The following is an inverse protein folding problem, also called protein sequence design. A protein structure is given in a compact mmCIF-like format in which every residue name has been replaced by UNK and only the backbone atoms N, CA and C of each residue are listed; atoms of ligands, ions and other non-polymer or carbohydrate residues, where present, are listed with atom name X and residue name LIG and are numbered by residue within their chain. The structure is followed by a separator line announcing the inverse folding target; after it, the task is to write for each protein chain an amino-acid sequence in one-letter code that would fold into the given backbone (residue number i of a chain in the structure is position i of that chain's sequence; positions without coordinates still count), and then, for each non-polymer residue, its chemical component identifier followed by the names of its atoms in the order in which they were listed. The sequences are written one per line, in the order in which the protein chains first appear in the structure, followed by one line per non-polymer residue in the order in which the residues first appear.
data_IF_549034012324
#
_entry.id   IF_549034012324
#
_cell.length_a   1.000
_cell.length_b   1.000
_cell.length_c   1.000
_cell.angle_alpha   90.00
_cell.angle_beta   90.00
_cell.angle_gamma   90.00
#
_symmetry.space_group_name_H-M   'P 1'
#
loop_
_entity.id
_entity.type
_entity.pdbx_description
1 polymer ?
#
# COMPACT_ATOMS: atom_id res chain seq x y z
N UNK A 1 -10.27 -18.12 37.61
CA UNK A 1 -10.40 -17.99 36.73
C UNK A 1 -9.51 -17.49 36.52
N UNK A 2 -8.19 -18.31 35.50
CA UNK A 2 -6.86 -17.70 34.79
C UNK A 2 -7.29 -16.84 34.15
N UNK A 3 -6.69 -15.46 34.42
CA UNK A 3 -6.22 -14.51 33.47
C UNK A 3 -5.41 -14.17 32.38
N UNK A 4 -5.80 -15.37 31.53
CA UNK A 4 -4.64 -15.65 30.33
C UNK A 4 -4.22 -14.62 29.80
N UNK A 5 -2.59 -14.18 30.00
CA UNK A 5 -1.87 -13.11 29.87
C UNK A 5 -1.49 -12.67 27.97
N UNK A 6 -2.25 -13.56 27.14
CA UNK A 6 -2.23 -13.37 25.83
C UNK A 6 -2.99 -13.37 25.14
N UNK A 7 -4.54 -12.74 25.75
CA UNK A 7 -5.72 -12.23 25.53
C UNK A 7 -5.78 -10.83 25.44
N UNK A 8 -5.10 -10.06 24.11
CA UNK A 8 -5.57 -8.77 23.76
C UNK A 8 -6.46 -8.41 24.11
N UNK A 9 -6.57 -6.90 24.69
CA UNK A 9 -8.20 -6.23 25.18
C UNK A 9 -8.63 -6.70 23.72
N UNK A 10 -9.91 -6.50 24.07
CA UNK A 10 -10.96 -6.18 22.57
C UNK A 10 -10.43 -4.75 21.85
N UNK A 11 -10.61 -3.40 23.04
CA UNK A 11 -9.74 -2.41 22.41
C UNK A 11 -8.36 -2.73 21.85
N UNK A 12 -7.21 -3.23 22.15
CA UNK A 12 -5.87 -3.33 21.68
C UNK A 12 -6.57 -3.93 20.58
N UNK A 13 -6.97 -5.28 20.37
CA UNK A 13 -7.62 -5.66 18.97
C UNK A 13 -7.97 -4.78 18.11
N UNK A 14 -9.18 -4.17 18.15
CA UNK A 14 -9.61 -2.36 17.63
C UNK A 14 -8.65 -1.91 17.21
N UNK A 15 -7.36 -1.48 17.57
CA UNK A 15 -6.59 -0.72 17.67
C UNK A 15 -5.31 -1.26 16.37
N UNK A 16 -4.91 -2.92 16.51
CA UNK A 16 -4.25 -3.31 16.01
C UNK A 16 -4.72 -3.14 14.18
N UNK A 17 -6.11 -3.19 13.86
CA UNK A 17 -6.98 -3.62 12.80
C UNK A 17 -7.16 -1.50 12.41
N UNK A 18 -6.95 -0.70 13.30
CA UNK A 18 -7.00 0.93 12.48
C UNK A 18 -5.58 1.19 11.63
N UNK A 19 -6.65 1.59 10.62
CA UNK A 19 -5.24 1.63 9.04
C UNK A 19 -4.93 3.17 9.09
N UNK A 20 -4.43 3.56 10.22
CA UNK A 20 -3.51 4.64 10.34
C UNK A 20 -2.01 4.39 9.57
N UNK A 21 -2.19 5.38 8.56
CA UNK A 21 -0.83 4.77 7.80
C UNK A 21 -1.20 4.01 6.72
N UNK A 22 -1.93 3.75 6.12
CA UNK A 22 -2.49 2.80 5.47
C UNK A 22 -3.12 3.22 4.25
N UNK A 23 -2.49 3.45 3.01
CA UNK A 23 -3.45 3.80 1.69
C UNK A 23 -3.95 2.50 0.63
N UNK A 24 -5.11 2.63 -0.04
CA UNK A 24 -5.24 1.63 -0.79
C UNK A 24 -4.35 1.84 -2.44
N UNK A 25 -4.13 1.05 -2.59
CA UNK A 25 -3.69 0.89 -4.34
C UNK A 25 -4.46 1.87 -5.14
N UNK A 26 -4.03 3.13 -6.00
CA UNK A 26 -5.00 3.60 -7.08
C UNK A 26 -5.45 2.76 -8.38
N UNK A 27 -4.72 2.27 -8.25
CA UNK A 27 -4.99 0.43 -9.47
C UNK A 27 -6.61 0.28 -9.03
N UNK A 28 -7.91 0.31 -9.86
CA UNK A 28 -8.53 0.06 -9.75
C UNK A 28 -9.08 -1.85 -9.77
N UNK A 29 -8.04 -2.51 -10.46
CA UNK A 29 -7.92 -3.99 -9.84
C UNK A 29 -7.50 -4.59 -9.12
N UNK A 30 -6.88 -3.76 -8.36
CA UNK A 30 -5.85 -4.44 -7.37
C UNK A 30 -6.31 -3.79 -5.69
N UNK A 31 -6.80 -2.73 -6.09
CA UNK A 31 -7.18 -2.22 -4.50
C UNK A 31 -6.17 -2.49 -2.95
N UNK A 32 -4.79 -3.27 -3.21
CA UNK A 32 -4.15 -3.62 -2.39
C UNK A 32 -4.25 -2.30 -1.04
N UNK A 33 -3.78 -2.86 0.22
CA UNK A 33 -3.51 -2.09 1.44
C UNK A 33 -2.05 -2.02 1.40
N UNK A 34 -1.46 -0.41 1.24
CA UNK A 34 0.00 -0.27 0.97
C UNK A 34 0.20 0.22 2.53
N UNK A 35 1.14 0.17 3.62
CA UNK A 35 2.00 0.54 4.51
C UNK A 35 3.08 1.29 4.46
N UNK A 36 3.11 2.76 3.71
CA UNK A 36 4.78 2.65 3.21
C UNK A 36 5.66 3.37 4.96
N UNK A 37 6.74 3.33 5.18
CA UNK A 37 7.59 3.93 6.01
C UNK A 37 7.57 5.28 6.09
N UNK A 38 7.47 5.95 7.25
CA UNK A 38 7.32 7.20 7.87
C UNK A 38 8.57 8.03 6.60
N UNK A 39 8.27 8.94 5.75
CA UNK A 39 9.22 9.66 5.27
C UNK A 39 9.71 9.20 3.58
N UNK A 40 9.42 7.89 3.26
CA UNK A 40 9.58 7.73 2.10
C UNK A 40 8.71 7.98 1.08
N UNK A 41 9.62 8.73 -0.21
CA UNK A 41 8.82 9.38 -1.33
C UNK A 41 8.56 8.85 -2.14
N UNK A 42 8.81 7.24 -2.57
CA UNK A 42 8.36 6.50 -3.22
C UNK A 42 7.65 5.04 -2.97
N UNK A 43 6.74 4.65 -3.48
CA UNK A 43 6.19 3.03 -2.78
C UNK A 43 5.55 2.40 -3.90
N UNK A 44 6.02 1.19 -3.68
CA UNK A 44 5.91 0.24 -4.78
C UNK A 44 4.71 -0.82 -4.31
N UNK A 45 3.74 -1.06 -5.10
CA UNK A 45 2.56 -2.00 -4.88
C UNK A 45 3.16 -3.42 -4.33
N UNK A 46 3.37 -4.53 -3.48
CA UNK A 46 3.57 -5.68 -3.83
C UNK A 46 2.56 -6.80 -4.76
N UNK A 47 1.35 -6.27 -4.63
CA UNK A 47 0.65 -6.99 -5.81
C UNK A 47 0.25 -6.35 -7.08
N UNK A 48 0.36 -5.40 -7.48
CA UNK A 48 0.56 -5.08 -8.68
C UNK A 48 1.97 -4.69 -9.18
N UNK A 49 2.90 -4.41 -8.73
CA UNK A 49 4.05 -3.92 -8.87
C UNK A 49 4.20 -2.15 -9.53
N UNK A 50 3.50 -1.63 -9.40
CA UNK A 50 2.88 -0.16 -9.41
C UNK A 50 3.90 0.81 -8.31
N UNK A 51 4.08 1.83 -9.07
CA UNK A 51 4.92 2.83 -8.28
C UNK A 51 4.14 4.02 -7.87
N UNK A 52 4.10 4.40 -6.63
CA UNK A 52 3.17 5.85 -6.58
C UNK A 52 4.61 6.31 -5.74
N UNK A 53 4.13 7.77 -6.11
CA UNK A 53 4.99 8.79 -5.26
C UNK A 53 3.99 9.56 -4.18
N UNK A 54 4.69 9.12 -3.09
CA UNK A 54 3.75 10.00 -1.50
C UNK A 54 3.97 11.07 -1.18
N UNK A 55 3.64 11.76 -0.98
CA UNK A 55 3.63 13.18 0.13
C UNK A 55 3.14 13.14 1.13
N UNK A 56 4.06 13.27 2.49
CA UNK A 56 4.06 13.34 3.87
C UNK A 56 3.69 14.18 4.40
N UNK A 57 2.04 14.73 4.88
CA UNK A 57 1.75 16.04 5.65
C UNK A 57 2.78 15.70 7.26
N UNK A 58 2.01 14.19 8.07
CA UNK A 58 2.92 14.17 9.00
C UNK A 58 3.49 12.68 8.64
N UNK A 59 4.31 11.77 9.94
CA UNK A 59 4.95 10.55 9.73
C UNK A 59 3.61 9.41 9.42
N UNK A 60 3.00 9.92 10.32
CA UNK A 60 1.54 9.56 10.21
C UNK A 60 0.63 9.43 9.33
N UNK A 61 0.96 10.04 8.32
CA UNK A 61 -0.37 10.55 7.28
C UNK A 61 0.38 10.48 5.84
N UNK A 62 0.34 9.57 5.60
CA UNK A 62 0.93 9.36 3.94
C UNK A 62 -0.52 10.20 3.00
N UNK A 63 -0.04 10.52 1.63
CA UNK A 63 -1.28 10.76 0.44
C UNK A 63 -0.42 10.34 -0.56
N UNK A 64 -1.10 9.75 -1.76
CA UNK A 64 -0.81 9.83 -2.88
C UNK A 64 -0.86 10.94 -3.63
N UNK A 65 0.45 11.50 -4.38
CA UNK A 65 0.50 12.52 -5.60
C UNK A 65 0.36 11.89 -6.21
N UNK A 66 0.45 10.79 -6.89
CA UNK A 66 -0.07 10.06 -8.83
C UNK A 66 1.00 9.16 -8.82
N UNK A 67 1.04 7.93 -10.00
CA UNK A 67 1.79 6.91 -10.16
C UNK A 67 3.95 7.63 -10.64
N UNK A 68 4.08 6.85 -10.23
CA UNK A 68 5.78 7.10 -11.27
C UNK A 68 5.61 6.60 -12.44
N UNK A 69 5.83 7.57 -13.03
CA UNK A 69 5.01 7.44 -14.49
C UNK A 69 6.41 6.36 -15.31
N UNK A 70 7.82 6.49 -15.30
CA UNK A 70 8.93 5.59 -15.84
C UNK A 70 8.52 3.88 -15.33
N UNK A 71 8.19 3.81 -13.86
CA UNK A 71 8.06 2.27 -13.73
C UNK A 71 6.52 1.56 -14.57
N UNK A 72 5.38 2.46 -14.48
CA UNK A 72 4.28 1.94 -14.60
C UNK A 72 4.58 1.98 -16.45
N UNK A 73 5.19 2.66 -16.84
CA UNK A 73 5.52 3.26 -18.34
C UNK A 73 5.61 1.19 -18.98
N UNK A 74 6.76 0.57 -18.36
CA UNK A 74 7.58 -0.49 -18.26
C UNK A 74 6.52 -1.77 -17.82
N UNK A 75 6.01 -1.67 -17.13
CA UNK A 75 4.94 -2.32 -16.33
C UNK A 75 3.84 -2.86 -18.00
N UNK A 76 3.16 -1.45 -18.07
CA UNK A 76 1.81 -1.47 -18.85
C UNK A 76 2.46 -1.88 -20.46
N UNK A 77 4.13 -1.80 -21.15
CA UNK A 77 4.99 -2.23 -22.23
C UNK A 77 4.45 -3.81 -21.81
N UNK A 78 5.74 -4.46 -20.82
CA UNK A 78 5.56 -5.52 -20.53
C UNK A 78 4.32 -6.10 -20.62
N UNK A 79 3.31 -5.81 -20.31
CA UNK A 79 1.73 -6.77 -20.05
C UNK A 79 0.96 -6.55 -21.35
N UNK A 80 1.27 -5.67 -22.03
CA UNK A 80 0.95 -5.46 -23.36
C UNK A 80 1.84 -6.48 -24.50
N UNK A 81 2.58 -6.70 -24.41
CA UNK A 81 3.72 -7.29 -24.85
C UNK A 81 3.13 -9.00 -24.87
N UNK A 82 3.10 -9.50 -23.51
CA UNK A 82 2.40 -10.71 -23.06
C UNK A 82 1.07 -10.92 -23.45
N UNK A 83 0.21 -10.26 -23.45
CA UNK A 83 -1.17 -10.21 -24.72
C UNK A 83 -1.28 -10.01 -26.06
N UNK A 84 -0.06 -9.09 -26.47
CA UNK A 84 -0.23 -8.98 -28.17
C UNK A 84 0.75 -10.66 -28.73
N UNK A 85 1.25 -11.80 -28.44
CA UNK A 85 1.73 -12.72 -28.36
C UNK A 85 1.38 -14.04 -28.27
N UNK A 86 0.22 -13.71 -27.69
CA UNK A 86 -0.63 -15.07 -27.47
C UNK A 86 -2.01 -15.48 -28.63
#
# INVERSE_FOLDING_TARGET
MAVDKRKKSTSESLRNTRTYGKFRCHNPSCMGRLQPEGGQGEVQCPECGMAFRVAWIRPDFPRIRGPVWEVNRKLAEEALKNKEGN
#
